data_IF_891736938363
#
_entry.id   IF_891736938363
#
_cell.length_a   1.000
_cell.length_b   1.000
_cell.length_c   1.000
_cell.angle_alpha   90.00
_cell.angle_beta   90.00
_cell.angle_gamma   90.00
#
_symmetry.space_group_name_H-M   'P 1'
#
loop_
_entity.id
_entity.type
_entity.pdbx_description
1 polymer ?
#
# COMPACT_ATOMS: atom_id res chain seq x y z
N UNK A 1 -5.37 26.90 -21.48
CA UNK A 1 -4.73 25.73 -20.54
C UNK A 1 -3.46 26.09 -19.03
N UNK A 2 -2.33 26.72 -19.13
CA UNK A 2 -2.15 27.14 -17.78
C UNK A 2 -2.88 28.00 -17.02
N UNK A 3 -4.22 28.87 -17.28
CA UNK A 3 -4.84 29.63 -16.69
C UNK A 3 -5.79 28.83 -15.83
N UNK A 4 -6.37 27.70 -16.98
CA UNK A 4 -7.44 27.12 -16.40
C UNK A 4 -7.12 25.86 -15.45
N UNK A 5 -5.70 25.22 -15.81
CA UNK A 5 -5.04 24.17 -15.12
C UNK A 5 -4.98 24.74 -13.38
N UNK A 6 -4.57 25.90 -13.29
CA UNK A 6 -4.69 27.05 -12.12
C UNK A 6 -6.01 27.02 -11.21
N UNK A 7 -6.83 27.29 -12.36
CA UNK A 7 -8.01 27.34 -11.65
C UNK A 7 -8.84 26.29 -10.99
N UNK A 8 -8.20 24.82 -12.13
CA UNK A 8 -8.60 23.79 -11.66
C UNK A 8 -7.88 23.13 -10.48
N UNK A 9 -6.94 23.08 -10.61
CA UNK A 9 -5.97 22.97 -8.93
C UNK A 9 -6.50 24.13 -7.54
N UNK A 10 -7.04 25.06 -7.81
CA UNK A 10 -7.00 26.39 -6.89
C UNK A 10 -8.79 26.26 -6.61
N UNK A 11 -9.40 24.84 -7.28
CA UNK A 11 -10.88 24.40 -6.83
C UNK A 11 -10.79 23.79 -5.67
N UNK A 12 -9.95 23.94 -4.34
CA UNK A 12 -9.90 23.56 -3.08
C UNK A 12 -9.33 22.05 -3.25
N UNK A 13 -10.11 21.17 -3.32
CA UNK A 13 -9.91 20.01 -3.76
C UNK A 13 -9.25 19.08 -4.04
N UNK A 14 -8.75 19.45 -5.11
CA UNK A 14 -7.55 18.84 -6.04
C UNK A 14 -6.41 19.04 -5.14
N UNK A 15 -5.99 20.15 -4.61
CA UNK A 15 -4.79 19.76 -4.13
C UNK A 15 -4.34 18.60 -2.82
N UNK A 16 -5.18 18.76 -1.65
CA UNK A 16 -5.61 17.88 -0.72
C UNK A 16 -5.32 16.75 -1.02
N UNK A 17 -6.61 16.44 -2.13
CA UNK A 17 -6.24 15.29 -2.91
C UNK A 17 -4.96 14.38 -3.30
N UNK A 18 -4.66 15.37 -4.63
CA UNK A 18 -3.40 15.67 -4.98
C UNK A 18 -2.42 14.91 -3.45
N UNK A 19 -2.15 16.05 -2.76
CA UNK A 19 -1.18 15.61 -1.52
C UNK A 19 -1.38 14.38 -0.75
N UNK A 20 -2.76 13.62 -0.43
CA UNK A 20 -2.91 12.41 0.09
C UNK A 20 -2.43 11.31 -0.76
N UNK A 21 -2.58 11.65 -2.41
CA UNK A 21 -2.24 9.99 -3.21
C UNK A 21 -0.62 9.75 -3.35
N UNK A 22 0.03 11.45 -3.14
CA UNK A 22 1.84 11.25 -3.46
C UNK A 22 2.40 10.88 -2.48
N UNK A 23 1.58 11.42 -0.98
CA UNK A 23 2.29 10.89 0.27
C UNK A 23 2.04 9.27 0.12
N UNK A 24 0.45 8.72 -0.19
CA UNK A 24 0.74 7.34 -0.56
C UNK A 24 1.33 6.78 -1.18
N UNK A 25 1.68 6.91 -2.32
CA UNK A 25 2.91 6.36 -3.26
C UNK A 25 4.03 6.46 -2.75
N UNK A 26 4.35 7.51 -1.96
CA UNK A 26 5.78 7.59 -1.36
C UNK A 26 5.65 6.93 -0.08
N UNK A 27 4.89 6.48 0.83
CA UNK A 27 4.65 5.90 1.63
C UNK A 27 5.33 4.50 1.58
N UNK A 28 4.30 4.07 0.65
CA UNK A 28 4.29 2.52 0.19
C UNK A 28 5.88 2.21 -0.20
N UNK A 29 6.34 3.15 -0.75
CA UNK A 29 8.13 2.84 -1.05
C UNK A 29 8.97 2.15 0.31
N UNK A 30 8.66 3.38 1.36
CA UNK A 30 9.23 3.00 2.63
C UNK A 30 8.92 1.82 3.31
N UNK A 31 7.80 1.39 3.15
CA UNK A 31 7.28 0.33 3.86
C UNK A 31 7.92 -1.50 2.89
N UNK A 32 8.00 -1.16 1.94
CA UNK A 32 8.78 -1.85 0.82
C UNK A 32 10.08 -1.95 1.41
N UNK A 33 10.34 -0.72 1.14
CA UNK A 33 12.07 -0.92 1.62
C UNK A 33 12.39 -1.98 3.05
N UNK A 34 11.33 -1.27 4.08
CA UNK A 34 11.85 -1.81 5.22
C UNK A 34 11.47 -3.09 5.28
N UNK A 35 9.89 -3.70 4.82
CA UNK A 35 9.92 -5.01 4.56
C UNK A 35 11.08 -6.06 4.07
N UNK A 36 11.29 -5.70 2.78
CA UNK A 36 12.45 -6.47 2.00
C UNK A 36 13.93 -6.17 2.60
N UNK A 37 14.20 -4.96 3.45
CA UNK A 37 15.80 -4.88 4.14
C UNK A 37 15.52 -5.50 5.73
N UNK A 38 14.59 -5.82 6.49
CA UNK A 38 14.55 -6.38 7.65
C UNK A 38 13.52 -7.55 8.02
N UNK A 39 12.45 -7.29 7.07
CA UNK A 39 11.73 -8.92 7.37
C UNK A 39 11.85 -9.66 6.40
N UNK A 40 12.14 -9.87 5.62
CA UNK A 40 11.79 -10.67 4.59
C UNK A 40 13.37 -11.60 5.53
N UNK A 41 14.63 -10.97 5.51
CA UNK A 41 15.65 -11.62 5.90
C UNK A 41 15.26 -12.47 7.19
N UNK A 42 14.57 -11.91 8.41
CA UNK A 42 14.62 -12.79 9.35
C UNK A 42 13.44 -13.52 8.93
N UNK A 43 12.56 -13.60 7.93
CA UNK A 43 11.86 -14.69 7.87
C UNK A 43 12.51 -15.45 6.70
N UNK A 44 13.40 -15.33 6.25
CA UNK A 44 14.21 -16.23 5.40
C UNK A 44 15.30 -17.10 6.57
N UNK A 45 15.41 -16.58 7.56
CA UNK A 45 16.04 -17.01 8.57
C UNK A 45 15.28 -17.83 9.59
N UNK A 46 13.90 -17.75 9.92
CA UNK A 46 12.94 -18.35 10.80
C UNK A 46 12.35 -19.66 10.15
N UNK A 47 12.93 -19.71 8.70
CA UNK A 47 12.54 -20.86 7.78
C UNK A 47 11.80 -21.08 6.79
N UNK A 48 12.84 -21.54 5.77
CA UNK A 48 12.12 -22.13 4.57
C UNK A 48 11.65 -20.88 3.59
N UNK A 49 12.11 -19.27 3.92
CA UNK A 49 11.42 -18.17 3.07
C UNK A 49 9.83 -18.21 3.17
N UNK A 50 9.30 -17.50 2.39
CA UNK A 50 7.55 -17.23 2.20
C UNK A 50 6.81 -18.21 2.05
N UNK A 51 7.29 -19.53 0.44
CA UNK A 51 6.84 -19.99 -0.11
C UNK A 51 6.66 -21.54 1.05
N UNK A 52 5.39 -21.97 1.26
CA UNK A 52 5.38 -23.34 1.69
C UNK A 52 5.54 -24.21 -0.10
N UNK A 53 6.24 -25.01 -0.01
CA UNK A 53 6.84 -26.20 -1.17
C UNK A 53 5.34 -26.57 -1.89
N UNK A 54 4.23 -26.33 -2.23
CA UNK A 54 3.24 -26.74 -2.81
C UNK A 54 3.27 -26.53 -4.29
N UNK A 55 3.70 -27.27 -4.94
CA UNK A 55 4.14 -27.91 -6.14
C UNK A 55 3.19 -28.55 -7.04
N UNK A 56 2.23 -28.02 -7.29
CA UNK A 56 1.37 -29.21 -8.31
C UNK A 56 1.99 -29.08 -9.61
N UNK A 57 2.16 -30.20 -10.27
CA UNK A 57 2.66 -30.59 -12.02
C UNK A 57 0.89 -29.87 -12.67
N UNK A 58 0.84 -29.73 -13.25
CA UNK A 58 -0.39 -29.37 -14.15
C UNK A 58 -0.20 -29.91 -15.63
N UNK A 59 0.85 -29.28 -16.17
CA UNK A 59 1.32 -30.40 -17.50
C UNK A 59 2.52 -30.13 -17.89
N UNK A 60 3.15 -30.93 -18.96
CA UNK A 60 3.92 -31.16 -19.19
C UNK A 60 4.58 -30.83 -20.37
N UNK A 61 5.26 -29.70 -20.50
CA UNK A 61 5.78 -28.44 -21.29
C UNK A 61 7.04 -28.83 -21.63
N UNK A 62 7.42 -28.91 -22.85
CA UNK A 62 8.76 -29.10 -23.24
C UNK A 62 9.06 -27.60 -23.60
N UNK A 63 10.57 -27.45 -22.51
CA UNK A 63 10.95 -26.04 -22.24
C UNK A 63 12.36 -26.36 -22.10
N UNK A 64 13.06 -25.42 -23.77
CA UNK A 64 14.15 -25.77 -24.00
C UNK A 64 14.69 -24.68 -22.60
N UNK A 65 15.81 -25.39 -22.16
CA UNK A 65 16.66 -24.85 -21.19
C UNK A 65 17.99 -24.44 -21.60
N UNK A 66 18.22 -23.43 -22.32
CA UNK A 66 19.82 -23.00 -22.44
C UNK A 66 20.49 -22.71 -21.18
N UNK A 67 21.29 -23.52 -20.55
CA UNK A 67 22.20 -23.40 -19.88
C UNK A 67 23.50 -23.10 -20.64
N UNK A 68 24.53 -21.72 -19.82
CA UNK A 68 25.62 -21.59 -20.47
C UNK A 68 26.31 -22.41 -19.75
N UNK A 69 27.60 -23.03 -20.99
CA UNK A 69 28.61 -23.85 -20.00
C UNK A 69 29.71 -22.87 -19.91
N UNK A 70 30.69 -24.09 -18.56
CA UNK A 70 32.02 -22.92 -18.56
C UNK A 70 32.70 -22.42 -19.73
N UNK A 71 32.61 -23.05 -20.68
CA UNK A 71 33.36 -22.59 -22.21
C UNK A 71 32.85 -21.67 -22.85
N UNK A 72 31.61 -21.01 -22.62
CA UNK A 72 30.73 -20.11 -22.89
C UNK A 72 30.14 -20.30 -24.22
N UNK A 73 30.03 -21.88 -24.80
CA UNK A 73 28.99 -22.42 -25.75
C UNK A 73 28.08 -22.77 -24.91
N UNK A 74 26.60 -22.02 -25.69
CA UNK A 74 25.57 -22.88 -24.92
C UNK A 74 24.92 -24.02 -25.73
N UNK A 75 24.58 -24.56 -24.64
CA UNK A 75 23.94 -25.50 -24.57
C UNK A 75 22.54 -26.22 -24.69
N UNK A 76 21.72 -25.90 -25.80
CA UNK A 76 20.30 -26.21 -25.75
C UNK A 76 19.96 -28.08 -25.59
N UNK A 77 19.50 -27.87 -23.93
CA UNK A 77 18.75 -29.01 -23.44
C UNK A 77 17.33 -29.12 -23.50
N UNK A 78 16.89 -29.72 -24.50
CA UNK A 78 15.02 -30.23 -24.40
C UNK A 78 14.76 -31.15 -22.70
N UNK A 79 14.55 -29.79 -22.26
CA UNK A 79 13.91 -30.71 -20.24
C UNK A 79 12.33 -30.50 -20.57
N UNK A 80 11.93 -31.77 -20.46
CA UNK A 80 10.61 -31.79 -19.62
C UNK A 80 10.58 -31.08 -18.45
N UNK A 81 10.24 -29.96 -18.64
CA UNK A 81 9.31 -29.21 -17.34
C UNK A 81 8.06 -29.52 -17.11
N UNK A 82 7.62 -29.73 -16.09
CA UNK A 82 6.61 -29.94 -15.27
C UNK A 82 6.33 -28.40 -15.56
N UNK A 83 5.34 -27.92 -15.91
CA UNK A 83 4.50 -26.42 -15.69
C UNK A 83 3.87 -27.00 -13.65
N UNK A 84 4.52 -26.18 -12.75
CA UNK A 84 4.41 -26.65 -11.61
C UNK A 84 3.94 -25.70 -11.44
N UNK A 85 2.31 -25.19 -10.82
CA UNK A 85 1.79 -24.82 -10.01
C UNK A 85 2.02 -24.65 -8.85
N UNK A 86 2.75 -23.11 -8.29
CA UNK A 86 3.26 -22.78 -6.80
C UNK A 86 2.35 -21.99 -6.30
N UNK A 87 1.67 -23.25 -5.53
CA UNK A 87 0.46 -22.54 -4.35
C UNK A 87 1.25 -21.63 -3.64
N UNK A 88 2.71 -22.29 -2.85
CA UNK A 88 3.82 -21.82 -2.33
C UNK A 88 3.46 -20.29 -2.47
N UNK A 89 4.32 -19.58 -3.61
CA UNK A 89 4.09 -18.35 -3.57
C UNK A 89 2.92 -17.78 -3.45
N UNK A 90 1.52 -17.78 -3.28
CA UNK A 90 0.32 -17.49 -3.06
C UNK A 90 0.52 -17.06 -1.17
N UNK A 91 0.72 -18.44 -1.28
CA UNK A 91 0.58 -18.44 0.37
C UNK A 91 1.64 -17.39 1.42
N UNK A 92 2.92 -17.87 0.74
CA UNK A 92 4.14 -16.65 1.17
C UNK A 92 3.82 -15.26 0.91
N UNK A 93 3.40 -14.70 -0.36
CA UNK A 93 2.91 -13.60 -0.74
C UNK A 93 1.58 -13.33 0.80
N UNK A 94 1.09 -13.66 1.14
CA UNK A 94 -0.26 -13.64 2.32
C UNK A 94 0.33 -13.63 3.81
N UNK A 95 1.74 -14.17 3.83
CA UNK A 95 2.21 -14.66 5.33
C UNK A 95 3.21 -12.99 5.27
N UNK A 96 3.89 -12.66 4.08
CA UNK A 96 4.43 -11.56 4.10
C UNK A 96 4.15 -10.16 3.83
N UNK A 97 2.95 -10.26 3.93
CA UNK A 97 1.58 -9.34 3.43
C UNK A 97 1.16 -9.09 4.84
N UNK A 98 0.47 -10.07 5.61
CA UNK A 98 0.46 -9.60 7.56
C UNK A 98 1.37 -8.98 7.99
N UNK A 99 2.56 -9.73 7.88
CA UNK A 99 3.78 -9.56 8.69
C UNK A 99 3.95 -8.16 7.98
N UNK A 100 4.37 -7.87 7.12
CA UNK A 100 4.54 -6.07 6.56
C UNK A 100 3.15 -5.28 7.25
N UNK A 101 1.93 -5.61 6.74
CA UNK A 101 0.86 -4.77 7.75
C UNK A 101 1.05 -4.85 9.17
N UNK A 102 1.68 -5.58 9.82
CA UNK A 102 1.95 -6.25 11.54
C UNK A 102 2.64 -4.59 11.80
N UNK A 103 3.64 -4.98 10.87
CA UNK A 103 4.74 -4.04 11.09
C UNK A 103 4.61 -2.42 11.00
N UNK A 104 3.95 -1.99 9.91
CA UNK A 104 3.68 -0.66 9.36
C UNK A 104 2.22 -0.61 10.74
N UNK A 105 1.30 -1.35 11.02
CA UNK A 105 0.45 -1.25 11.88
C UNK A 105 1.35 -0.32 13.56
N UNK A 106 2.33 -1.53 14.00
CA UNK A 106 3.41 -1.26 15.23
C UNK A 106 3.73 -0.22 14.95
N UNK A 107 4.62 0.01 14.00
CA UNK A 107 5.92 1.35 14.21
C UNK A 107 5.01 2.21 13.44
N UNK A 108 4.07 2.80 13.04
CA UNK A 108 3.70 3.95 12.56
C UNK A 108 2.08 4.02 13.09
N UNK A 109 1.88 3.42 12.38
CA UNK A 109 -0.36 3.46 13.18
C UNK A 109 -0.52 3.63 14.93
N UNK A 110 0.08 2.98 15.73
CA UNK A 110 -0.15 2.86 16.93
C UNK A 110 1.03 3.94 17.19
N UNK A 111 1.94 4.72 17.15
CA UNK A 111 2.82 5.63 17.18
C UNK A 111 1.64 7.05 17.08
N UNK A 112 1.14 7.02 15.88
CA UNK A 112 0.35 8.16 15.66
C UNK A 112 -1.10 7.83 15.81
N UNK A 113 -1.88 6.99 16.32
CA UNK A 113 -3.03 6.59 16.92
C UNK A 113 -2.67 7.17 18.31
N UNK A 114 -1.43 6.31 19.27
CA UNK A 114 -1.47 7.77 20.51
C UNK A 114 -0.91 8.88 20.67
N UNK A 115 -0.21 9.49 19.25
CA UNK A 115 -0.12 10.93 19.49
C UNK A 115 -1.51 11.58 19.15
N UNK A 116 -1.55 11.08 18.22
CA UNK A 116 -3.82 11.81 17.94
C UNK A 116 -4.52 11.77 19.11
N UNK A 117 -4.55 10.40 20.23
CA UNK A 117 -5.42 10.25 21.26
C UNK A 117 -4.70 11.15 22.35
N UNK A 118 -3.33 11.61 22.50
CA UNK A 118 -2.85 12.27 23.40
C UNK A 118 -2.62 13.32 23.01
N UNK A 119 -2.78 14.32 21.29
CA UNK A 119 -3.09 15.62 21.42
C UNK A 119 -5.15 15.75 21.42
N UNK A 120 -5.59 14.40 21.46
CA UNK A 120 -6.94 14.78 21.44
C UNK A 120 -7.28 14.53 23.19
N UNK A 121 -6.44 14.51 23.88
CA UNK A 121 -6.92 15.00 25.15
C UNK A 121 -7.45 16.22 25.46
N UNK A 122 -8.75 16.44 26.21
CA UNK A 122 -9.40 17.48 25.54
C UNK A 122 -9.01 18.82 25.46
N UNK A 123 -8.56 19.27 24.57
CA UNK A 123 -9.05 20.53 23.56
C UNK A 123 -10.24 19.99 22.74
N UNK A 124 -10.73 20.45 23.18
CA UNK A 124 -12.60 20.48 22.06
C UNK A 124 -11.89 19.84 21.17
N UNK A 125 -12.21 18.92 20.20
CA UNK A 125 -11.71 18.62 18.53
C UNK A 125 -12.01 19.84 17.91
N UNK A 126 -11.20 20.16 17.32
CA UNK A 126 -11.02 21.32 16.49
C UNK A 126 -12.12 21.71 15.47
N UNK A 127 -12.87 22.81 15.69
CA UNK A 127 -14.34 22.60 15.77
C UNK A 127 -14.63 22.04 14.12
N UNK A 128 -15.23 21.11 13.69
CA UNK A 128 -15.59 21.21 12.36
C UNK A 128 -15.57 22.48 11.48
N UNK A 129 -15.27 22.34 10.74
CA UNK A 129 -14.64 23.73 9.90
C UNK A 129 -15.36 24.35 10.12
N UNK A 130 -15.49 25.22 10.91
CA UNK A 130 -16.65 26.05 11.28
C UNK A 130 -17.79 26.13 9.74
N UNK A 131 -19.05 26.06 10.19
CA UNK A 131 -19.86 25.91 9.10
C UNK A 131 -19.67 27.42 7.99
N UNK A 132 -19.60 26.76 6.87
CA UNK A 132 -18.80 28.20 5.91
C UNK A 132 -20.12 29.27 6.34
N UNK A 133 -19.97 30.35 5.94
CA UNK A 133 -20.48 31.66 6.47
C UNK A 133 -21.72 31.28 5.95
N UNK A 134 -22.22 30.93 4.78
CA UNK A 134 -23.26 30.49 3.81
C UNK A 134 -23.83 29.54 4.72
N UNK A 135 -23.20 28.43 5.25
CA UNK A 135 -24.05 27.60 6.05
C UNK A 135 -24.44 27.89 7.49
N UNK A 136 -23.80 29.30 7.94
CA UNK A 136 -24.50 29.92 9.29
C UNK A 136 -25.65 30.68 8.56
N UNK A 137 -25.52 31.47 7.49
CA UNK A 137 -26.21 32.69 6.94
C UNK A 137 -27.71 31.78 6.41
N UNK A 138 -27.50 30.25 6.15
CA UNK A 138 -28.65 29.45 5.41
C UNK A 138 -29.46 28.83 6.42
N UNK A 139 -28.72 28.83 7.86
CA UNK A 139 -29.00 28.15 9.16
C UNK A 139 -30.17 28.76 10.02
N UNK A 140 -29.21 30.33 9.84
CA UNK A 140 -29.98 31.81 10.17
C UNK A 140 -31.34 31.94 9.30
N UNK A 141 -31.60 31.86 8.04
CA UNK A 141 -32.15 31.87 7.01
C UNK A 141 -33.14 31.03 7.14
N UNK A 142 -32.95 29.61 7.78
CA UNK A 142 -34.37 28.33 7.67
C UNK A 142 -34.69 28.99 9.18
N UNK A 143 -34.03 29.51 10.17
CA UNK A 143 -35.01 29.63 11.76
C UNK A 143 -35.64 31.03 11.54
N UNK A 144 -35.22 32.19 10.87
CA UNK A 144 -35.92 33.08 10.39
C UNK A 144 -37.72 33.28 9.67
N UNK A 145 -37.33 32.00 8.61
CA UNK A 145 -38.39 31.29 7.95
C UNK A 145 -39.73 30.52 8.50
N UNK A 146 -38.98 29.72 9.38
CA UNK A 146 -39.64 28.83 10.81
C UNK A 146 -40.58 29.75 11.71
N UNK A 147 -40.43 31.21 12.01
CA UNK A 147 -40.57 31.90 12.49
C UNK A 147 -41.75 33.22 12.16
N UNK A 148 -41.76 32.92 10.53
CA UNK A 148 -43.27 33.81 10.14
C UNK A 148 -44.22 32.66 9.80
#
# INVERSE_FOLDING_TARGET
MLSEFKKFILKGNVVDLSTGVIIGAAFTGIVTAFTKGIVEPILALAGKGPNPELKIPIMKKLVEVTEKGPDGADITKEVLKLIELDLGIIIGAFISFLITAAVVFFVIVKPMNKLVAMANKPEEPAAPPEPSEDVKLLTEIRDLLKAK
#
